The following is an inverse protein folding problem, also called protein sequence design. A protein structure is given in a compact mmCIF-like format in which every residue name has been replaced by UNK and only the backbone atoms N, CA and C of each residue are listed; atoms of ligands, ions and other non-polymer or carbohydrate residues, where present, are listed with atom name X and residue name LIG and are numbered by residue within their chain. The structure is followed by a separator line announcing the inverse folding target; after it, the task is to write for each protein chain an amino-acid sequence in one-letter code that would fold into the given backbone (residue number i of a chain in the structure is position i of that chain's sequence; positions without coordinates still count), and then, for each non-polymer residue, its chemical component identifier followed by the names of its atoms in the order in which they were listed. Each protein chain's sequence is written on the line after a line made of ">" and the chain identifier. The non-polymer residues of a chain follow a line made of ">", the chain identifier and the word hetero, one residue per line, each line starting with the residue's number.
data_IF_608656976625
#
_entry.id   IF_608656976625
#
_cell.length_a   1.000
_cell.length_b   1.000
_cell.length_c   1.000
_cell.angle_alpha   90.00
_cell.angle_beta   90.00
_cell.angle_gamma   90.00
#
_symmetry.space_group_name_H-M   'P 1'
#
loop_
_entity.id
_entity.type
_entity.pdbx_description
1 polymer ?
#
# COMPACT_ATOMS: atom_id res chain seq x y z
N UNK A 1 -25.67 -76.87 26.11
CA UNK A 1 -25.93 -75.33 26.32
C UNK A 1 -25.11 -74.59 25.96
N UNK A 2 -24.47 -73.50 25.11
CA UNK A 2 -23.47 -72.74 25.79
C UNK A 2 -23.84 -71.19 25.52
N UNK A 3 -23.40 -70.55 26.70
CA UNK A 3 -23.95 -69.44 26.77
C UNK A 3 -23.35 -68.39 25.74
N UNK A 4 -23.88 -67.49 25.03
CA UNK A 4 -22.69 -66.51 24.14
C UNK A 4 -22.95 -65.16 24.70
N UNK A 5 -21.72 -64.98 25.03
CA UNK A 5 -20.76 -63.97 25.85
C UNK A 5 -20.84 -62.76 24.82
N UNK A 6 -21.28 -61.87 24.66
CA UNK A 6 -21.46 -60.32 23.66
C UNK A 6 -20.34 -59.92 24.32
N UNK A 7 -19.64 -59.61 23.45
CA UNK A 7 -18.63 -58.32 23.68
C UNK A 7 -19.10 -57.25 23.01
N UNK A 8 -19.15 -55.94 23.97
CA UNK A 8 -19.50 -55.03 23.22
C UNK A 8 -18.15 -54.38 23.46
N UNK A 9 -17.66 -53.79 22.47
CA UNK A 9 -16.11 -52.85 21.94
C UNK A 9 -17.12 -51.43 21.93
N UNK A 10 -16.92 -50.94 22.81
CA UNK A 10 -16.88 -49.63 22.96
C UNK A 10 -15.33 -48.69 22.25
N UNK A 11 -16.03 -47.89 21.13
CA UNK A 11 -15.55 -47.18 20.31
C UNK A 11 -15.41 -46.07 20.94
N UNK A 12 -14.61 -45.10 21.20
CA UNK A 12 -13.94 -44.24 21.87
C UNK A 12 -13.48 -43.30 20.68
N UNK A 13 -14.51 -42.37 20.46
CA UNK A 13 -14.44 -41.43 19.40
C UNK A 13 -13.65 -40.15 20.28
N UNK A 14 -12.12 -40.46 19.92
CA UNK A 14 -11.42 -38.91 20.35
C UNK A 14 -12.14 -38.27 19.28
N UNK A 15 -12.82 -37.14 19.88
CA UNK A 15 -13.20 -35.81 19.04
C UNK A 15 -11.42 -35.21 19.44
N UNK A 16 -10.89 -34.86 17.95
CA UNK A 16 -9.94 -33.74 18.07
C UNK A 16 -10.65 -32.45 17.69
N UNK A 17 -10.48 -31.93 19.01
CA UNK A 17 -10.79 -30.45 18.99
C UNK A 17 -9.70 -29.83 18.35
N UNK A 18 -9.73 -29.92 16.94
CA UNK A 18 -8.62 -28.94 16.29
C UNK A 18 -8.90 -27.38 16.77
N UNK A 19 -8.16 -26.87 18.06
CA UNK A 19 -8.00 -25.49 18.27
C UNK A 19 -7.71 -24.92 16.82
N UNK A 20 -9.14 -24.06 16.30
CA UNK A 20 -8.33 -23.04 15.34
C UNK A 20 -7.58 -22.15 15.92
N UNK A 21 -6.21 -22.25 15.89
CA UNK A 21 -5.66 -21.07 16.09
C UNK A 21 -6.18 -19.52 15.81
N UNK A 22 -6.54 -18.75 16.96
CA UNK A 22 -7.16 -17.87 16.78
C UNK A 22 -6.34 -16.88 16.09
N UNK A 23 -6.63 -15.94 15.01
CA UNK A 23 -5.69 -15.17 14.73
C UNK A 23 -5.58 -13.92 15.27
N UNK A 24 -4.43 -14.07 16.21
CA UNK A 24 -4.81 -12.91 17.68
C UNK A 24 -4.55 -11.45 17.14
N UNK A 25 -3.61 -11.11 15.30
CA UNK A 25 -3.42 -9.62 14.85
C UNK A 25 -4.00 -9.37 14.04
N UNK A 26 -5.07 -8.30 14.48
CA UNK A 26 -6.05 -7.79 13.51
C UNK A 26 -5.63 -6.61 12.79
N UNK A 27 -5.72 -6.51 10.88
CA UNK A 27 -5.73 -5.30 10.49
C UNK A 27 -5.61 -5.15 9.14
N UNK A 28 -5.30 -4.69 8.10
CA UNK A 28 -5.95 -4.79 6.89
C UNK A 28 -5.27 -3.49 6.43
N UNK A 29 -5.75 -2.58 4.85
CA UNK A 29 -5.26 -1.76 5.05
C UNK A 29 -5.95 -1.18 3.50
N UNK A 30 -5.22 -0.30 2.87
CA UNK A 30 -5.62 0.06 1.13
C UNK A 30 -6.10 -1.20 0.64
N UNK A 31 -6.91 -0.86 -0.47
CA UNK A 31 -7.40 -2.19 -1.62
C UNK A 31 -6.55 -2.43 -2.42
N UNK A 32 -5.84 -1.45 -2.58
CA UNK A 32 -4.47 -1.62 -3.65
C UNK A 32 -3.78 -2.37 -3.24
N UNK A 33 -3.21 -2.53 -1.76
CA UNK A 33 -2.50 -3.27 -1.41
C UNK A 33 -2.85 -5.05 -1.32
N UNK A 34 -3.77 -4.76 -1.63
CA UNK A 34 -5.01 -6.00 -0.85
C UNK A 34 -4.28 -7.68 -1.82
N UNK A 35 -3.88 -7.40 -3.30
CA UNK A 35 -3.35 -8.25 -3.52
C UNK A 35 -2.01 -8.79 -3.30
N UNK A 36 -0.95 -7.94 -2.54
CA UNK A 36 0.06 -8.78 -1.98
C UNK A 36 -0.47 -9.01 -0.28
N UNK A 37 -0.39 -8.98 0.25
CA UNK A 37 -1.33 -8.67 1.72
C UNK A 37 -2.27 -10.35 1.59
N UNK A 38 -2.79 -10.64 0.99
CA UNK A 38 -3.81 -11.49 0.59
C UNK A 38 -3.02 -12.75 -0.02
N UNK A 39 -1.79 -12.33 -0.52
CA UNK A 39 -0.91 -13.66 -0.93
C UNK A 39 -0.60 -14.78 -0.21
N UNK A 40 -0.56 -16.10 -0.76
CA UNK A 40 -0.62 -17.12 -0.01
C UNK A 40 1.05 -17.08 0.93
N UNK A 41 0.98 -16.96 2.47
CA UNK A 41 2.51 -17.14 3.01
C UNK A 41 3.45 -15.84 3.00
N UNK A 42 2.32 -14.72 2.84
CA UNK A 42 3.22 -13.05 2.94
C UNK A 42 3.11 -12.50 4.65
N UNK A 43 1.67 -12.86 4.80
CA UNK A 43 1.27 -13.10 6.36
C UNK A 43 1.75 -14.27 7.23
N UNK A 44 2.37 -13.71 8.22
CA UNK A 44 2.46 -15.62 9.22
C UNK A 44 2.09 -15.53 9.81
N UNK A 45 1.74 -16.68 10.42
CA UNK A 45 0.89 -17.34 11.41
C UNK A 45 0.33 -16.37 12.70
N UNK A 46 -0.91 -16.12 13.13
CA UNK A 46 -1.23 -15.47 13.72
C UNK A 46 -2.16 -14.03 13.44
N UNK A 47 -1.60 -13.84 12.30
CA UNK A 47 -2.17 -12.63 11.76
C UNK A 47 -3.49 -13.27 10.89
N UNK A 48 -4.65 -12.22 11.59
CA UNK A 48 -6.01 -12.41 10.45
C UNK A 48 -6.17 -12.19 8.80
N UNK A 49 -7.05 -12.67 8.43
CA UNK A 49 -6.69 -12.42 7.23
C UNK A 49 -6.70 -11.20 6.67
N UNK A 50 -6.21 -10.19 5.62
CA UNK A 50 -5.64 -9.16 4.90
C UNK A 50 -7.12 -8.36 4.92
N UNK A 51 -7.72 -7.31 5.51
CA UNK A 51 -8.87 -6.47 5.08
C UNK A 51 -8.68 -5.04 3.80
N UNK A 52 -9.02 -5.56 3.19
CA UNK A 52 -9.73 -4.08 2.19
C UNK A 52 -9.76 -3.17 2.56
N UNK A 53 -9.62 -1.96 2.80
CA UNK A 53 -10.28 -0.62 3.42
C UNK A 53 -10.18 0.16 2.43
N UNK A 54 -11.84 0.68 1.82
CA UNK A 54 -11.73 2.04 1.03
C UNK A 54 -11.98 3.07 1.76
N UNK A 55 -11.46 4.45 0.68
CA UNK A 55 -11.33 5.56 1.15
C UNK A 55 -10.98 6.43 2.59
N UNK A 56 -9.46 5.22 2.69
CA UNK A 56 -8.37 5.95 3.45
C UNK A 56 -8.53 5.70 5.02
N UNK A 57 -9.74 4.79 5.05
CA UNK A 57 -10.20 4.20 6.34
C UNK A 57 -9.12 3.41 7.36
N UNK A 58 -8.53 2.96 6.46
CA UNK A 58 -7.62 2.36 7.33
C UNK A 58 -6.22 2.92 8.48
N UNK A 59 -5.70 4.35 8.09
CA UNK A 59 -5.49 5.19 8.89
C UNK A 59 -6.27 5.64 9.98
N UNK A 60 -7.42 5.89 9.37
CA UNK A 60 -8.60 6.21 10.60
C UNK A 60 -8.92 4.91 11.48
N UNK A 61 -8.50 3.92 11.31
CA UNK A 61 -8.93 2.66 12.03
C UNK A 61 -8.02 2.18 13.20
N UNK A 62 -6.68 2.57 12.59
CA UNK A 62 -5.39 2.27 13.70
C UNK A 62 -5.15 3.33 14.14
N UNK A 63 -5.71 4.89 13.61
CA UNK A 63 -5.48 5.78 15.11
C UNK A 63 -6.84 5.84 15.99
N UNK A 64 -7.97 5.29 15.56
CA UNK A 64 -9.30 4.84 16.54
C UNK A 64 -8.81 3.80 17.48
N UNK A 65 -8.21 3.31 17.15
CA UNK A 65 -7.93 1.67 17.31
C UNK A 65 -9.15 1.07 17.03
N UNK A 66 -9.80 1.01 16.01
CA UNK A 66 -11.25 0.44 16.17
C UNK A 66 -11.99 -0.05 14.64
N UNK A 67 -12.03 -1.85 14.94
CA UNK A 67 -11.92 -2.55 13.58
C UNK A 67 -12.92 -2.36 12.67
N UNK A 68 -13.98 -1.44 13.53
CA UNK A 68 -15.60 -1.32 12.90
C UNK A 68 -15.31 -0.26 11.93
N UNK A 69 -14.18 0.46 11.84
CA UNK A 69 -14.04 1.33 10.95
C UNK A 69 -13.02 0.91 9.48
N UNK A 70 -12.22 -0.10 9.36
CA UNK A 70 -11.98 -1.30 8.94
C UNK A 70 -13.49 -2.07 7.85
N UNK A 71 -14.23 -2.58 8.60
CA UNK A 71 -15.24 -3.58 8.25
C UNK A 71 -16.49 -2.66 9.25
N UNK A 72 -17.44 -2.09 8.44
CA UNK A 72 -18.56 -1.43 9.04
C UNK A 72 -19.26 -2.86 9.44
N UNK A 73 -19.81 -2.35 10.63
CA UNK A 73 -20.84 -3.79 11.67
C UNK A 73 -19.54 -4.82 11.88
N UNK A 74 -18.82 -4.67 11.62
CA UNK A 74 -17.79 -6.02 12.78
C UNK A 74 -18.40 -5.80 13.91
N UNK A 75 -17.54 -6.90 14.60
CA UNK A 75 -17.66 -6.83 16.65
C UNK A 75 -16.20 -6.20 17.10
N UNK A 76 -16.58 -5.58 17.78
CA UNK A 76 -15.49 -4.56 18.25
C UNK A 76 -14.12 -5.26 18.51
N UNK A 77 -12.90 -4.84 17.76
CA UNK A 77 -11.36 -5.55 17.97
C UNK A 77 -11.10 -4.17 17.80
N UNK A 78 -9.41 -4.29 18.19
CA UNK A 78 -8.50 -4.18 18.15
C UNK A 78 -7.87 -4.14 16.83
N UNK A 79 -7.00 -2.64 16.27
CA UNK A 79 -6.34 -3.05 14.73
C UNK A 79 -4.80 -2.70 15.72
N UNK A 80 -4.10 -4.04 15.14
CA UNK A 80 -2.72 -4.21 15.54
C UNK A 80 -1.57 -3.01 14.62
N UNK A 81 -2.27 -3.33 13.51
CA UNK A 81 -0.95 -2.63 12.24
C UNK A 81 -2.60 -2.04 10.58
N UNK A 82 -1.72 -1.67 10.06
CA UNK A 82 -2.28 -1.18 8.38
C UNK A 82 -1.21 -0.82 7.84
N UNK A 83 -1.78 -1.40 6.46
CA UNK A 83 -0.72 -1.14 4.77
C UNK A 83 -1.61 0.19 4.26
N UNK A 84 -0.34 1.29 4.27
CA UNK A 84 -1.07 2.19 3.44
C UNK A 84 -0.06 2.99 2.53
N UNK A 85 -0.58 3.63 1.61
CA UNK A 85 0.55 4.50 0.59
C UNK A 85 0.85 6.18 0.87
N UNK A 86 -0.17 6.63 2.15
CA UNK A 86 -0.02 7.46 2.49
C UNK A 86 0.68 6.94 4.02
N UNK A 87 1.52 8.50 4.14
CA UNK A 87 2.18 8.41 5.16
C UNK A 87 1.34 9.05 6.26
N UNK A 88 1.55 8.94 7.82
CA UNK A 88 0.94 9.72 8.60
C UNK A 88 1.35 10.59 8.06
N UNK A 89 0.65 11.79 8.50
CA UNK A 89 0.32 13.42 8.48
C UNK A 89 1.02 13.78 10.29
N UNK A 90 1.85 15.38 10.25
CA UNK A 90 2.48 15.34 11.53
C UNK A 90 1.06 15.40 12.69
N UNK A 91 -0.17 16.15 11.83
CA UNK A 91 -1.01 16.28 12.92
C UNK A 91 -1.58 14.35 13.42
N UNK A 92 -1.53 13.40 12.50
CA UNK A 92 -2.00 12.01 13.05
C UNK A 92 -1.45 11.39 13.66
N UNK A 93 0.09 12.13 13.75
CA UNK A 93 1.29 10.97 14.45
C UNK A 93 1.27 12.04 16.03
N UNK A 94 1.04 13.37 15.84
CA UNK A 94 0.84 14.02 17.36
C UNK A 94 -0.64 13.37 18.14
N UNK A 95 -1.82 13.39 17.61
CA UNK A 95 -2.82 12.84 17.72
C UNK A 95 -2.35 11.57 18.55
N UNK A 96 -1.63 10.38 17.60
CA UNK A 96 -1.46 9.14 18.04
C UNK A 96 -0.86 9.22 19.08
N UNK A 97 0.48 10.10 19.65
CA UNK A 97 1.36 10.19 20.45
C UNK A 97 0.31 10.87 21.90
N UNK A 98 0.00 11.86 21.96
CA UNK A 98 -1.14 11.63 22.86
C UNK A 98 -2.27 11.74 23.20
N UNK A 99 -3.16 10.28 22.35
CA UNK A 99 -3.80 9.67 22.89
C UNK A 99 -3.68 8.05 23.31
N UNK A 100 -2.75 7.77 22.86
CA UNK A 100 -1.91 6.27 23.18
C UNK A 100 -0.52 6.41 23.02
N UNK A 101 0.59 7.04 22.77
CA UNK A 101 2.09 7.14 23.18
C UNK A 101 2.02 6.23 24.89
N UNK A 102 1.13 6.74 25.39
CA UNK A 102 1.73 6.51 26.89
C UNK A 102 1.27 5.07 27.11
N UNK A 103 -0.20 4.24 26.07
CA UNK A 103 -0.44 2.97 26.33
C UNK A 103 0.09 1.94 25.38
N UNK A 104 0.39 2.37 24.09
CA UNK A 104 0.66 1.71 23.01
C UNK A 104 2.03 1.79 22.80
N UNK A 105 3.04 2.53 23.55
CA UNK A 105 4.14 3.02 23.34
C UNK A 105 4.58 3.86 21.69
N UNK A 106 5.38 3.94 21.11
CA UNK A 106 5.94 4.60 19.79
C UNK A 106 5.04 4.07 18.41
N UNK A 107 4.57 5.25 17.65
CA UNK A 107 3.90 5.00 16.39
C UNK A 107 5.53 4.45 15.74
N UNK A 108 5.33 3.36 14.85
CA UNK A 108 6.37 2.71 13.69
C UNK A 108 5.59 3.16 12.11
N UNK A 109 5.82 3.55 11.64
CA UNK A 109 6.08 3.58 10.29
C UNK A 109 6.92 3.47 9.29
N UNK A 110 7.06 2.60 8.25
CA UNK A 110 8.30 1.77 7.54
C UNK A 110 7.55 1.41 5.97
N UNK A 111 8.20 1.89 5.19
CA UNK A 111 7.90 1.30 3.80
C UNK A 111 8.04 -0.35 3.78
N UNK A 112 7.21 -0.89 3.09
CA UNK A 112 7.36 -2.12 2.89
C UNK A 112 7.38 -2.70 1.26
N UNK A 113 7.65 -1.76 0.64
CA UNK A 113 7.77 -1.69 -0.73
C UNK A 113 7.37 -0.47 -1.57
N UNK A 114 8.59 -0.19 -2.24
CA UNK A 114 8.88 0.82 -3.96
C UNK A 114 7.64 -0.07 -4.75
N UNK A 115 6.89 1.25 -5.33
CA UNK A 115 5.58 0.71 -6.27
C UNK A 115 5.57 1.89 -7.41
N UNK A 116 5.05 1.36 -8.57
CA UNK A 116 4.99 2.45 -9.64
C UNK A 116 3.24 3.06 -9.29
N UNK A 117 2.65 4.08 -9.95
CA UNK A 117 1.23 4.22 -9.91
C UNK A 117 1.57 4.25 -11.52
N UNK A 118 0.45 3.07 -12.21
CA UNK A 118 0.46 2.64 -13.60
C UNK A 118 -0.94 3.19 -14.17
N UNK A 119 -0.95 3.62 -15.14
CA UNK A 119 -1.62 4.18 -15.60
C UNK A 119 -2.71 3.20 -17.03
N UNK A 120 -3.36 2.39 -16.54
CA UNK A 120 -4.28 1.30 -17.45
C UNK A 120 -5.38 2.30 -17.93
N UNK A 121 -5.60 2.00 -18.92
CA UNK A 121 -6.51 2.40 -19.66
C UNK A 121 -7.36 1.10 -20.71
N UNK A 122 -8.79 0.97 -21.34
CA UNK A 122 -9.27 0.44 -22.15
C UNK A 122 -9.60 1.83 -23.50
N UNK A 123 -8.90 1.55 -24.46
CA UNK A 123 -8.87 2.41 -25.53
C UNK A 123 -7.81 1.63 -26.89
N UNK A 124 -8.61 0.48 -27.84
CA UNK A 124 -7.63 0.08 -29.17
C UNK A 124 -7.20 1.11 -29.76
N UNK A 125 -6.27 1.28 -30.04
CA UNK A 125 -4.85 1.23 -30.94
C UNK A 125 -4.18 0.35 -31.81
N UNK A 126 -3.12 0.89 -32.28
CA UNK A 126 -2.27 0.13 -33.58
C UNK A 126 -0.77 0.14 -33.11
N UNK A 127 -0.77 1.32 -32.06
CA UNK A 127 0.71 1.36 -31.22
C UNK A 127 0.28 1.28 -29.75
N UNK A 128 1.47 1.31 -28.99
CA UNK A 128 1.64 1.52 -27.74
C UNK A 128 1.09 3.10 -27.42
N UNK A 129 0.49 2.82 -26.27
CA UNK A 129 0.14 4.42 -25.76
C UNK A 129 1.56 4.82 -24.93
N UNK A 130 2.08 5.95 -25.30
CA UNK A 130 3.02 6.89 -24.51
C UNK A 130 2.55 8.04 -24.32
N UNK A 131 2.79 8.40 -22.60
CA UNK A 131 2.51 9.77 -22.47
C UNK A 131 3.18 10.54 -22.38
N UNK A 132 3.47 11.80 -22.72
CA UNK A 132 4.80 12.91 -22.23
C UNK A 132 3.69 13.32 -21.04
N UNK A 133 5.09 13.60 -20.23
CA UNK A 133 4.06 14.61 -19.01
C UNK A 133 3.40 15.53 -19.25
N UNK A 134 3.62 16.18 -20.41
CA UNK A 134 2.64 17.22 -20.67
C UNK A 134 1.15 16.55 -20.89
N UNK A 135 0.99 15.78 -21.78
CA UNK A 135 -0.42 14.68 -22.45
C UNK A 135 -1.00 14.00 -20.77
N UNK A 136 -0.24 13.38 -20.05
CA UNK A 136 -0.67 12.99 -18.75
C UNK A 136 -1.37 14.11 -18.12
N UNK A 137 -0.53 15.11 -17.83
CA UNK A 137 -0.97 16.27 -16.82
C UNK A 137 -2.18 16.54 -17.88
N UNK A 138 -2.67 17.10 -19.22
CA UNK A 138 -3.69 17.17 -19.86
C UNK A 138 -4.94 16.62 -19.97
N UNK A 139 -4.38 15.09 -19.36
CA UNK A 139 -5.82 14.15 -19.06
C UNK A 139 -6.16 14.27 -18.04
N UNK A 140 -4.94 14.43 -16.84
CA UNK A 140 -5.91 14.49 -15.77
C UNK A 140 -6.40 16.22 -14.99
N UNK A 141 -5.62 16.90 -15.85
CA UNK A 141 -6.88 18.22 -15.51
C UNK A 141 -7.95 18.49 -16.64
N UNK A 142 -8.08 17.58 -17.20
CA UNK A 142 -9.56 17.69 -18.35
C UNK A 142 -8.81 18.82 -19.40
N UNK A 143 -7.69 19.33 -19.68
CA UNK A 143 -7.22 20.27 -21.11
C UNK A 143 -7.12 19.14 -21.61
N UNK A 144 -6.70 17.97 -22.25
CA UNK A 144 -7.15 16.72 -23.65
C UNK A 144 -8.74 15.86 -23.03
N UNK A 145 -9.30 16.04 -23.38
CA UNK A 145 -10.21 15.65 -23.25
C UNK A 145 -11.13 14.79 -24.43
N UNK A 146 -9.93 14.61 -25.60
CA UNK A 146 -10.22 13.74 -26.75
C UNK A 146 -9.11 12.88 -26.94
N UNK A 147 -8.73 11.33 -27.44
CA UNK A 147 -7.90 10.62 -27.29
C UNK A 147 -6.90 11.31 -28.69
N UNK A 148 -7.71 11.57 -29.56
CA UNK A 148 -7.37 12.37 -30.63
C UNK A 148 -6.05 13.99 -30.13
N UNK A 149 -6.27 14.36 -29.14
CA UNK A 149 -5.86 15.36 -28.79
C UNK A 149 -4.42 14.78 -28.12
N UNK A 150 -4.31 13.89 -27.94
CA UNK A 150 -3.17 13.18 -27.70
C UNK A 150 -2.17 12.45 -28.67
N UNK A 151 -1.29 13.43 -28.65
CA UNK A 151 0.16 13.30 -30.29
C UNK A 151 0.29 11.88 -30.12
N UNK A 152 0.47 11.24 -30.95
CA UNK A 152 1.17 10.05 -31.26
C UNK A 152 0.03 8.84 -30.64
N UNK A 153 -0.97 8.89 -30.37
CA UNK A 153 -1.88 7.73 -29.81
C UNK A 153 -2.15 7.08 -30.84
N UNK A 154 -2.36 7.29 -31.82
CA UNK A 154 -3.25 6.28 -32.84
C UNK A 154 -4.71 6.26 -32.96
N UNK A 155 -5.85 7.22 -31.28
CA UNK A 155 -6.95 6.79 -30.94
C UNK A 155 -7.52 8.14 -31.39
N UNK A 156 -9.23 7.70 -31.11
CA UNK A 156 -9.82 9.23 -31.71
C UNK A 156 -10.89 8.76 -30.30
N UNK A 157 -12.10 9.95 -30.02
CA UNK A 157 -12.68 9.93 -29.25
C UNK A 157 -12.66 10.50 -27.93
N UNK A 158 -13.81 10.41 -26.92
CA UNK A 158 -13.78 11.40 -26.01
C UNK A 158 -13.01 10.01 -24.58
N UNK A 159 -12.45 10.76 -24.19
CA UNK A 159 -11.15 10.55 -22.98
C UNK A 159 -12.48 10.20 -21.12
N UNK A 160 -12.81 9.24 -20.67
CA UNK A 160 -13.17 9.21 -19.53
C UNK A 160 -12.10 9.03 -18.53
N UNK A 161 -11.95 9.86 -17.78
CA UNK A 161 -10.91 9.45 -15.92
C UNK A 161 -11.75 9.04 -15.25
N UNK A 162 -11.14 8.20 -14.82
CA UNK A 162 -11.71 6.90 -13.84
C UNK A 162 -11.09 6.88 -12.61
N UNK A 163 -11.74 7.82 -11.05
CA UNK A 163 -11.49 7.99 -9.75
C UNK A 163 -11.41 7.17 -9.39
N UNK A 164 -10.95 6.81 -7.70
CA UNK A 164 -10.83 6.52 -6.36
C UNK A 164 -12.28 7.27 -5.94
N UNK A 165 -13.28 7.19 -5.59
CA UNK A 165 -13.95 8.21 -4.39
C UNK A 165 -13.50 8.16 -3.37
N UNK A 166 -13.62 9.90 -3.07
CA UNK A 166 -12.85 9.68 -1.36
C UNK A 166 -11.49 9.81 -1.35
N UNK A 167 -11.03 9.67 -0.16
CA UNK A 167 -9.64 9.60 0.08
C UNK A 167 -9.10 8.15 -0.06
N UNK A 168 -7.64 7.93 -0.90
CA UNK A 168 -6.91 7.02 -1.00
C UNK A 168 -5.57 7.45 -0.80
N UNK A 169 -4.76 6.72 -0.32
CA UNK A 169 -2.92 6.73 -0.48
C UNK A 169 -2.71 6.94 -1.75
N UNK A 170 -3.23 5.80 -2.76
CA UNK A 170 -2.65 5.76 -4.05
C UNK A 170 -2.84 6.89 -5.12
N UNK A 171 -4.11 7.52 -4.47
CA UNK A 171 -4.55 9.21 -4.81
C UNK A 171 -3.30 10.37 -4.74
N UNK A 172 -2.75 10.16 -3.42
CA UNK A 172 -1.96 10.80 -2.81
C UNK A 172 -0.31 10.89 -3.22
N UNK A 173 -0.30 9.56 -3.98
CA UNK A 173 0.98 9.46 -4.46
C UNK A 173 0.94 9.95 -5.92
N UNK A 174 0.45 9.62 -6.75
CA UNK A 174 -0.46 10.26 -7.79
C UNK A 174 -0.14 11.57 -7.90
N UNK A 175 -1.13 12.40 -7.23
CA UNK A 175 -1.11 13.76 -7.12
C UNK A 175 -0.46 14.52 -6.80
N UNK A 176 0.61 13.89 -6.05
CA UNK A 176 1.81 14.43 -5.82
C UNK A 176 3.02 14.44 -6.36
N UNK A 177 2.58 13.44 -7.69
CA UNK A 177 3.65 13.82 -8.97
C UNK A 177 2.73 14.69 -9.86
N UNK A 178 1.68 15.08 -9.99
CA UNK A 178 1.36 15.81 -10.76
C UNK A 178 1.44 17.38 -10.29
N UNK A 179 1.17 17.70 -8.93
CA UNK A 179 1.71 18.50 -8.38
C UNK A 179 3.06 19.04 -8.90
N UNK A 180 4.20 17.83 -8.44
CA UNK A 180 5.33 18.07 -8.73
C UNK A 180 6.07 18.72 -10.74
N UNK A 181 5.36 17.62 -11.59
CA UNK A 181 5.78 17.93 -12.77
C UNK A 181 4.99 18.29 -13.73
N UNK A 182 3.29 19.15 -13.30
CA UNK A 182 2.08 19.32 -14.15
C UNK A 182 2.80 20.93 -14.32
N UNK A 183 2.81 21.57 -15.38
CA UNK A 183 2.43 23.04 -15.56
C UNK A 183 1.14 23.44 -16.41
N UNK A 184 0.45 22.93 -15.86
CA UNK A 184 -1.35 23.56 -16.20
C UNK A 184 -1.57 24.81 -15.94
N UNK A 185 -2.75 25.45 -16.34
CA UNK A 185 -3.01 26.79 -16.31
C UNK A 185 -3.59 26.86 -14.75
N UNK A 186 -4.47 25.81 -14.72
CA UNK A 186 -4.24 25.33 -13.43
C UNK A 186 -3.15 24.97 -12.21
N UNK A 187 -3.39 24.18 -11.21
CA UNK A 187 -2.38 23.75 -10.34
C UNK A 187 -3.19 22.76 -9.73
N UNK A 188 -2.29 21.48 -9.83
CA UNK A 188 -2.59 20.34 -9.24
C UNK A 188 -1.96 20.48 -7.23
N UNK A 189 -3.11 19.91 -6.23
CA UNK A 189 -2.49 20.27 -4.82
C UNK A 189 -2.34 18.43 -4.57
N UNK A 190 -1.73 18.28 -3.80
CA UNK A 190 -0.95 17.03 -3.30
C UNK A 190 -2.03 16.67 -2.09
N UNK A 191 -3.43 15.67 -2.46
CA UNK A 191 -4.44 14.99 -1.98
C UNK A 191 -4.91 13.78 -2.00
N UNK A 192 -5.21 13.44 -0.94
CA UNK A 192 -5.81 12.17 -1.17
C UNK A 192 -7.22 11.87 -1.28
N UNK A 193 -7.57 12.86 -1.56
CA UNK A 193 -9.12 12.51 -2.81
C UNK A 193 -9.01 13.30 -4.07
N UNK A 194 -9.29 13.01 -5.33
CA UNK A 194 -8.76 13.35 -6.63
C UNK A 194 -9.80 14.40 -7.07
N UNK A 195 -10.98 14.40 -6.25
CA UNK A 195 -12.03 15.31 -6.33
C UNK A 195 -11.63 16.63 -6.43
N UNK A 196 -10.67 17.11 -5.27
CA UNK A 196 -10.38 17.91 -5.00
C UNK A 196 -8.41 18.17 -5.67
N UNK A 197 -7.89 17.62 -6.45
CA UNK A 197 -6.65 17.33 -6.94
C UNK A 197 -6.02 18.51 -7.75
N UNK A 198 -7.34 19.34 -8.62
CA UNK A 198 -7.00 20.18 -9.51
C UNK A 198 -7.83 21.28 -9.45
N UNK A 199 -7.07 22.33 -9.44
CA UNK A 199 -7.97 24.22 -9.25
C UNK A 199 -8.84 24.09 -10.70
N UNK A 200 -8.54 23.37 -11.62
CA UNK A 200 -9.89 24.19 -12.59
C UNK A 200 -11.05 22.60 -12.13
N UNK A 201 -11.18 22.15 -10.99
CA UNK A 201 -11.94 20.75 -10.95
C UNK A 201 -11.66 19.75 -11.60
N UNK A 202 -12.86 18.64 -11.83
CA UNK A 202 -12.53 17.19 -12.40
C UNK A 202 -12.55 16.95 -14.07
N UNK A 203 -12.09 16.47 -14.66
CA UNK A 203 -12.64 15.96 -15.81
C UNK A 203 -13.68 15.85 -16.86
N UNK A 204 -14.00 16.73 -17.62
CA UNK A 204 -15.63 16.24 -18.02
C UNK A 204 -16.25 14.77 -18.04
N UNK A 205 -17.11 14.62 -17.55
CA UNK A 205 -17.16 13.24 -17.83
C UNK A 205 -16.56 12.37 -16.68
N UNK A 206 -15.55 12.75 -15.37
CA UNK A 206 -14.86 11.74 -14.57
C UNK A 206 -15.98 10.85 -14.42
N UNK A 207 -15.28 9.61 -13.56
CA UNK A 207 -16.27 8.45 -12.88
C UNK A 207 -15.39 8.40 -12.05
N UNK A 208 -16.70 8.19 -10.96
CA UNK A 208 -15.93 8.28 -9.58
C UNK A 208 -15.84 6.48 -8.90
N UNK A 209 -15.27 5.58 -8.54
CA UNK A 209 -15.62 4.56 -8.33
C UNK A 209 -15.19 3.95 -6.79
N UNK A 210 -15.73 3.08 -5.83
CA UNK A 210 -15.60 3.39 -4.60
C UNK A 210 -14.35 2.16 -4.38
N UNK A 211 -14.03 1.51 -4.61
CA UNK A 211 -12.91 0.29 -4.69
C UNK A 211 -11.85 -0.09 -5.99
N UNK A 212 -10.69 -0.28 -5.60
CA UNK A 212 -9.84 -0.72 -6.50
C UNK A 212 -9.93 -1.55 -7.78
N UNK A 213 -10.63 -2.77 -6.99
CA UNK A 213 -11.54 -3.59 -8.75
C UNK A 213 -13.06 -2.42 -9.16
N UNK A 214 -13.60 -2.32 -8.63
CA UNK A 214 -14.48 -1.33 -9.33
C UNK A 214 -14.34 -0.24 -10.03
N UNK A 215 -12.65 0.52 -9.79
CA UNK A 215 -12.02 1.40 -11.15
C UNK A 215 -11.63 0.54 -12.41
N UNK A 216 -11.09 -0.40 -11.86
CA UNK A 216 -10.83 -1.19 -12.84
C UNK A 216 -12.00 -2.24 -13.82
N UNK A 217 -13.29 -2.84 -13.34
CA UNK A 217 -14.37 -2.78 -13.84
C UNK A 217 -14.64 -1.77 -13.99
N UNK A 218 -14.61 -0.73 -14.24
CA UNK A 218 -15.44 0.88 -14.77
C UNK A 218 -14.20 0.71 -16.05
N UNK A 219 -12.87 1.02 -15.97
CA UNK A 219 -12.14 0.94 -17.16
C UNK A 219 -12.32 -0.10 -18.10
N UNK A 220 -12.54 -1.09 -17.70
CA UNK A 220 -12.30 -2.46 -18.65
C UNK A 220 -14.23 -2.43 -19.50
N UNK A 221 -15.07 -2.06 -18.80
CA UNK A 221 -16.58 -1.81 -19.24
C UNK A 221 -16.73 -0.76 -20.44
N UNK A 222 -15.33 0.45 -20.11
CA UNK A 222 -15.84 1.82 -20.99
C UNK A 222 -15.22 2.41 -21.95
N UNK A 223 -14.75 2.29 -23.28
CA UNK A 223 -14.27 2.53 -24.48
C UNK A 223 -13.69 3.87 -24.08
N UNK A 224 -12.79 4.36 -23.91
CA UNK A 224 -12.32 5.30 -24.05
C UNK A 224 -11.64 5.90 -22.32
N UNK A 225 -11.47 4.81 -21.55
CA UNK A 225 -11.65 4.80 -20.20
C UNK A 225 -10.26 5.02 -19.61
N UNK A 226 -9.36 5.67 -18.87
CA UNK A 226 -8.10 6.12 -18.08
C UNK A 226 -8.58 5.90 -16.50
N UNK A 227 -7.59 5.60 -16.13
CA UNK A 227 -7.12 6.40 -14.35
C UNK A 227 -5.68 5.83 -14.10
N UNK A 228 -5.38 5.97 -12.77
CA UNK A 228 -4.40 5.29 -12.40
C UNK A 228 -4.70 4.39 -11.04
N UNK A 229 -3.46 3.27 -10.90
CA UNK A 229 -3.89 2.38 -10.79
C UNK A 229 -2.50 1.66 -10.01
N UNK A 230 -2.31 0.72 -8.96
CA UNK A 230 -1.29 -0.10 -8.48
C UNK A 230 -0.78 -1.26 -9.51
N UNK A 231 0.47 -1.38 -9.63
CA UNK A 231 0.30 -2.36 -10.71
C UNK A 231 0.10 -4.07 -10.21
N UNK A 232 -0.22 -4.67 -9.43
CA UNK A 232 -0.73 -5.55 -9.43
C UNK A 232 -2.54 -5.76 -9.70
N UNK A 233 -3.33 -4.98 -9.85
CA UNK A 233 -4.25 -4.72 -10.24
C UNK A 233 -4.62 -3.68 -11.63
N UNK A 234 -3.34 -3.44 -12.62
CA UNK A 234 -3.62 -2.45 -13.73
C UNK A 234 -3.42 -3.98 -14.65
N UNK A 235 -2.49 -4.73 -14.23
CA UNK A 235 -1.97 -6.27 -15.01
C UNK A 235 -1.52 -7.47 -14.49
N UNK A 236 -2.59 -7.91 -14.71
CA UNK A 236 -2.54 -10.00 -14.65
C UNK A 236 -1.19 -10.34 -14.24
N UNK A 237 -0.47 -9.95 -14.37
CA UNK A 237 1.25 -10.26 -14.20
C UNK A 237 2.30 -9.35 -14.64
N UNK A 238 3.62 -9.08 -13.60
CA UNK A 238 4.24 -8.17 -14.20
C UNK A 238 4.96 -7.50 -15.39
N UNK A 239 4.84 -8.74 -16.29
CA UNK A 239 5.11 -8.24 -17.50
C UNK A 239 3.87 -7.87 -18.88
N UNK A 240 2.54 -7.84 -18.05
CA UNK A 240 1.30 -6.98 -18.77
C UNK A 240 1.38 -5.65 -18.32
N UNK A 241 2.39 -5.10 -17.29
CA UNK A 241 2.94 -3.49 -17.38
C UNK A 241 3.43 -3.14 -18.55
N UNK A 242 4.47 -4.30 -19.33
CA UNK A 242 5.18 -3.43 -20.59
C UNK A 242 3.82 -3.31 -21.65
N UNK A 243 2.66 -4.08 -21.46
CA UNK A 243 1.72 -3.80 -22.65
C UNK A 243 1.30 -2.74 -23.10
N UNK A 244 2.20 -1.75 -23.67
CA UNK A 244 1.94 -0.72 -23.87
C UNK A 244 0.14 -0.85 -24.90
N UNK A 245 -0.69 -1.51 -24.61
CA UNK A 245 -1.89 -1.05 -25.71
C UNK A 245 -2.98 -1.81 -24.42
N UNK A 246 -2.01 -1.54 -22.76
CA UNK A 246 -3.65 -1.93 -21.68
C UNK A 246 -2.77 -0.89 -20.76
N UNK A 247 -1.57 -0.73 -20.46
CA UNK A 247 -0.82 0.19 -19.69
C UNK A 247 0.23 0.58 -20.15
N UNK A 248 -0.14 2.30 -20.18
CA UNK A 248 0.32 3.31 -20.74
C UNK A 248 1.98 3.71 -20.22
N UNK A 249 2.90 3.83 -21.59
CA UNK A 249 4.31 4.54 -20.76
C UNK A 249 4.09 5.69 -20.72
N UNK A 250 5.00 6.60 -19.74
CA UNK A 250 4.78 7.82 -19.24
C UNK A 250 6.47 8.17 -19.64
N UNK A 251 6.48 9.40 -20.58
CA UNK A 251 7.72 9.50 -21.20
C UNK A 251 8.75 8.75 -21.60
N UNK A 252 8.44 7.49 -22.08
CA UNK A 252 9.00 6.03 -22.97
C UNK A 252 9.32 5.12 -22.48
N UNK A 253 8.50 5.05 -21.03
CA UNK A 253 9.24 3.93 -19.66
C UNK A 253 7.65 3.39 -19.24
N UNK A 254 7.82 1.95 -19.25
CA UNK A 254 6.85 1.41 -18.86
C UNK A 254 6.53 1.83 -17.22
N UNK A 255 5.55 1.28 -16.14
CA UNK A 255 5.30 0.82 -14.85
C UNK A 255 6.18 -0.20 -14.66
N UNK A 256 6.75 -0.78 -15.43
CA UNK A 256 7.64 -2.46 -14.58
C UNK A 256 8.51 -1.94 -13.76
N UNK A 257 8.78 -2.74 -12.90
CA UNK A 257 9.49 -3.09 -11.64
C UNK A 257 10.76 -2.22 -11.66
N UNK A 258 11.31 -3.37 -12.80
CA UNK A 258 12.80 -2.82 -13.21
C UNK A 258 13.08 -1.53 -13.80
N UNK A 259 12.20 -0.72 -14.03
CA UNK A 259 11.97 0.62 -14.32
C UNK A 259 11.96 1.68 -13.45
N UNK A 260 12.34 1.17 -12.17
CA UNK A 260 11.92 2.29 -11.24
C UNK A 260 13.33 1.48 -9.82
N UNK A 261 13.76 0.68 -10.35
CA UNK A 261 14.86 0.16 -9.56
C UNK A 261 16.10 1.67 -9.03
N UNK A 262 16.77 2.13 -10.29
CA UNK A 262 17.66 3.11 -9.98
C UNK A 262 17.04 4.22 -8.92
N UNK A 263 16.11 4.62 -9.28
CA UNK A 263 15.30 5.89 -8.48
C UNK A 263 15.22 5.22 -6.89
N UNK A 264 14.56 4.30 -6.77
CA UNK A 264 14.50 3.63 -5.46
C UNK A 264 15.47 3.34 -4.78
N UNK A 265 16.30 2.64 -5.14
CA UNK A 265 17.98 2.51 -4.58
C UNK A 265 19.18 3.31 -4.46
N UNK A 266 18.67 4.87 -4.97
CA UNK A 266 18.90 6.18 -4.41
C UNK A 266 18.45 6.79 -3.42
N UNK A 267 17.46 6.38 -3.08
CA UNK A 267 16.65 7.04 -1.75
C UNK A 267 17.49 6.54 -0.16
N UNK A 268 17.68 7.69 0.26
CA UNK A 268 18.78 7.78 1.24
C UNK A 268 18.02 6.94 2.77
N UNK A 269 18.46 6.24 2.90
CA UNK A 269 18.28 5.78 4.27
C UNK A 269 17.95 6.78 5.60
N UNK A 270 17.34 6.86 6.71
CA UNK A 270 17.49 7.72 8.22
C UNK A 270 18.58 7.26 8.59
N UNK A 271 19.41 8.50 9.13
CA UNK A 271 20.85 8.71 10.28
C UNK A 271 20.30 7.64 11.06
N UNK A 272 21.30 7.42 12.52
CA UNK A 272 20.49 6.48 13.44
C UNK A 272 20.05 7.93 14.46
N UNK A 273 20.32 9.01 14.30
CA UNK A 273 19.94 9.97 15.15
C UNK A 273 18.46 10.10 14.70
N UNK A 274 18.13 10.14 13.05
CA UNK A 274 16.63 10.29 12.82
C UNK A 274 15.57 9.41 12.96
N UNK A 275 16.34 7.70 13.02
CA UNK A 275 15.58 6.64 13.34
C UNK A 275 14.47 6.65 14.14
N UNK A 276 14.16 7.53 15.33
CA UNK A 276 13.36 7.79 16.38
C UNK A 276 12.36 8.87 15.93
N UNK A 277 12.58 9.88 14.59
CA UNK A 277 11.25 9.92 14.02
C UNK A 277 10.84 9.17 12.90
N UNK A 278 9.42 9.09 13.06
CA UNK A 278 8.51 8.01 11.90
C UNK A 278 8.31 9.06 10.71
N UNK A 279 8.32 9.68 10.49
CA UNK A 279 8.52 10.49 9.02
C UNK A 279 9.67 9.95 7.99
N UNK A 280 10.63 10.28 8.99
CA UNK A 280 12.16 9.81 8.34
C UNK A 280 12.30 8.20 7.75
N UNK A 281 11.42 7.38 8.16
CA UNK A 281 11.05 6.21 7.51
C UNK A 281 10.46 5.83 6.21
N UNK A 282 9.21 7.42 5.75
CA UNK A 282 8.57 6.99 4.99
C UNK A 282 9.07 8.02 4.02
N UNK A 283 9.95 7.84 3.06
CA UNK A 283 10.25 8.86 1.85
C UNK A 283 8.99 9.16 0.87
N UNK A 284 8.77 10.57 1.06
CA UNK A 284 7.65 11.36 0.20
C UNK A 284 8.69 11.81 -1.31
N UNK A 285 8.30 11.50 -2.65
CA UNK A 285 9.15 11.90 -3.78
C UNK A 285 7.75 13.18 -3.80
N UNK A 286 8.59 14.36 -4.77
CA UNK A 286 8.02 15.86 -4.51
C UNK A 286 9.03 16.07 -5.45
N UNK A 287 8.65 18.34 -5.16
CA UNK A 287 9.97 18.89 -5.66
C UNK A 287 10.73 18.95 -5.36
N UNK A 288 11.78 19.03 -5.90
CA UNK A 288 13.23 18.92 -5.88
C UNK A 288 13.74 20.30 -4.38
N UNK A 289 13.19 21.05 -4.18
CA UNK A 289 13.15 22.76 -3.50
C UNK A 289 12.19 22.30 -2.02
N UNK A 290 11.27 20.99 -2.09
CA UNK A 290 10.58 20.79 -0.76
C UNK A 290 11.21 20.42 0.10
N UNK A 291 11.70 20.65 1.08
CA UNK A 291 12.26 20.03 2.43
C UNK A 291 11.36 18.83 2.73
N UNK A 292 12.79 17.66 2.93
CA UNK A 292 12.56 16.26 3.35
C UNK A 292 11.97 15.72 2.27
N UNK A 293 11.37 15.90 0.77
CA UNK A 293 10.79 15.02 0.16
C UNK A 293 12.47 14.69 -0.95
N UNK A 294 11.97 13.65 -1.41
CA UNK A 294 12.92 12.77 -2.55
C UNK A 294 12.66 13.61 -3.94
N UNK A 295 13.48 14.57 -4.42
CA UNK A 295 13.10 14.75 -6.32
C UNK A 295 12.66 13.29 -6.80
N UNK A 296 11.89 13.42 -7.75
CA UNK A 296 11.54 12.20 -8.90
C UNK A 296 12.45 12.02 -9.85
N UNK A 297 13.11 11.09 -9.82
CA UNK A 297 13.90 10.85 -10.99
C UNK A 297 13.75 11.55 -12.14
N UNK A 298 15.09 11.31 -12.73
CA UNK A 298 14.83 12.43 -14.17
C UNK A 298 15.42 11.10 -15.47
N UNK A 299 15.54 9.68 -14.77
CA UNK A 299 15.79 8.60 -16.20
C UNK A 299 14.72 7.23 -15.39
N UNK A 300 13.95 6.53 -16.15
CA UNK A 300 13.15 5.51 -15.85
C UNK A 300 11.99 5.87 -15.30
N UNK A 301 11.16 5.40 -14.61
CA UNK A 301 9.21 5.71 -14.92
C UNK A 301 8.63 6.37 -13.70
N UNK A 302 8.57 7.70 -14.24
CA UNK A 302 8.74 8.82 -13.45
C UNK A 302 7.69 8.97 -12.38
N UNK A 303 6.64 7.84 -12.15
CA UNK A 303 5.60 8.08 -11.12
C UNK A 303 5.65 6.38 -10.34
N UNK A 304 6.65 7.15 -9.22
CA UNK A 304 6.54 5.99 -7.93
C UNK A 304 6.24 6.35 -7.01
N UNK A 305 6.56 5.66 -5.73
CA UNK A 305 6.18 5.86 -4.17
C UNK A 305 6.48 4.71 -3.54
N UNK A 306 5.75 4.46 -2.26
CA UNK A 306 6.06 3.26 -1.29
C UNK A 306 4.75 2.88 -0.98
N UNK A 307 4.26 1.47 -0.38
CA UNK A 307 3.40 1.23 0.42
C UNK A 307 4.34 1.19 1.86
N UNK A 308 3.28 1.41 2.64
CA UNK A 308 4.03 1.64 4.31
C UNK A 308 3.13 0.55 4.86
N UNK A 309 3.62 0.20 5.88
CA UNK A 309 3.20 -0.24 6.85
C UNK A 309 3.46 0.39 8.32
N UNK A 310 1.94 0.42 9.29
CA UNK A 310 2.30 1.25 10.37
C UNK A 310 1.47 0.25 11.46
N UNK A 311 2.54 0.00 12.40
CA UNK A 311 2.39 -0.24 13.72
C UNK A 311 2.19 0.56 14.98
N UNK A 312 2.28 -0.10 16.20
CA UNK A 312 2.55 0.04 17.52
C UNK A 312 3.91 -0.31 17.88
N UNK A 313 4.58 0.14 18.79
CA UNK A 313 5.62 -0.40 19.43
C UNK A 313 5.14 -1.81 20.46
N UNK A 314 4.18 -1.67 21.28
CA UNK A 314 3.58 -2.17 22.27
C UNK A 314 2.34 -2.96 22.04
N UNK A 315 2.59 -4.10 22.57
CA UNK A 315 1.19 -5.07 22.58
C UNK A 315 1.03 -5.83 23.64
N UNK A 316 0.28 -5.08 23.98
CA UNK A 316 -0.59 -6.15 25.76
C UNK A 316 0.04 -7.58 26.01
N UNK A 317 -0.38 -8.37 24.89
CA UNK A 317 -0.06 -9.84 24.56
C UNK A 317 1.49 -10.03 23.88
N UNK A 318 1.75 -10.88 24.59
CA UNK A 318 3.52 -10.98 23.96
C UNK A 318 3.34 -12.40 23.01
N UNK A 319 2.45 -13.05 23.35
CA UNK A 319 2.00 -13.79 21.14
C UNK A 319 2.00 -12.96 20.63
N UNK A 320 1.11 -12.09 20.95
CA UNK A 320 1.02 -10.23 19.59
C UNK A 320 2.10 -9.71 19.05
N UNK A 321 3.44 -9.58 20.89
CA UNK A 321 4.49 -9.06 20.14
C UNK A 321 5.23 -9.59 19.03
N UNK A 322 5.34 -11.01 19.16
CA UNK A 322 6.07 -12.19 18.48
C UNK A 322 5.67 -12.07 17.24
N UNK A 323 4.40 -12.31 16.55
CA UNK A 323 3.52 -12.65 15.57
C UNK A 323 3.93 -11.09 14.73
N UNK A 324 3.76 -10.39 15.44
CA UNK A 324 4.16 -8.43 14.68
C UNK A 324 5.77 -8.93 14.41
N UNK A 325 6.54 -9.26 15.10
CA UNK A 325 7.83 -9.36 15.03
C UNK A 325 8.55 -10.00 13.98
N UNK A 326 7.68 -11.58 14.23
CA UNK A 326 7.74 -13.12 13.03
C UNK A 326 7.81 -12.12 11.62
N UNK A 327 6.83 -11.55 11.57
CA UNK A 327 5.72 -10.88 10.57
C UNK A 327 7.19 -10.06 9.81
N UNK A 328 7.29 -9.39 10.67
CA UNK A 328 8.66 -7.48 10.16
C UNK A 328 9.96 -8.50 9.66
N UNK A 329 10.40 -10.05 10.67
CA UNK A 329 11.75 -10.45 10.40
C UNK A 329 11.39 -11.11 8.94
N UNK A 330 10.58 -11.71 8.52
CA UNK A 330 10.60 -12.35 7.44
C UNK A 330 10.28 -11.40 6.44
N UNK A 331 8.97 -10.29 6.63
CA UNK A 331 8.92 -9.36 5.38
C UNK A 331 10.10 -8.67 5.22
N UNK A 332 11.44 -8.19 5.92
CA UNK A 332 12.69 -7.81 5.66
C UNK A 332 13.66 -8.84 5.90
N UNK A 333 13.39 -10.00 6.11
CA UNK A 333 14.79 -11.18 5.59
C UNK A 333 15.26 -10.73 4.71
N UNK A 334 16.63 -11.07 5.09
CA UNK A 334 17.75 -11.09 3.86
C UNK A 334 17.66 -12.22 2.91
N UNK A 335 17.31 -13.29 2.91
CA UNK A 335 17.09 -14.38 2.29
C UNK A 335 15.85 -14.47 1.43
N UNK A 336 15.89 -14.50 0.61
CA UNK A 336 14.84 -14.19 -0.40
C UNK A 336 14.23 -15.47 -0.69
N UNK A 337 14.48 -16.45 -0.59
CA UNK A 337 14.08 -17.95 -0.39
C UNK A 337 12.93 -17.80 0.81
N UNK A 338 13.10 -16.83 1.97
CA UNK A 338 12.18 -17.07 3.22
C UNK A 338 11.66 -15.99 3.54
N UNK A 339 11.82 -14.55 2.46
CA UNK A 339 10.96 -13.38 2.75
C UNK A 339 10.24 -13.42 2.13
N UNK A 340 9.42 -11.83 2.03
CA UNK A 340 8.14 -11.57 1.34
C UNK A 340 8.71 -11.09 -0.37
N UNK A 341 9.98 -10.99 -1.17
CA UNK A 341 10.50 -10.50 -1.79
C UNK A 341 9.72 -11.10 -3.30
N UNK A 342 9.65 -12.83 -3.16
CA UNK A 342 9.39 -13.06 -4.47
C UNK A 342 7.99 -12.55 -4.37
N UNK A 343 7.17 -12.74 -3.45
CA UNK A 343 5.75 -12.01 -3.55
C UNK A 343 5.20 -11.06 -4.09
N UNK A 344 6.15 -9.92 -3.80
CA UNK A 344 6.15 -8.22 -4.02
C UNK A 344 6.25 -8.35 -5.39
N UNK A 345 7.52 -9.00 -5.87
CA UNK A 345 7.75 -8.81 -7.17
C UNK A 345 6.25 -8.98 -7.91
N UNK A 346 6.12 -10.61 -7.36
CA UNK A 346 4.60 -11.26 -8.29
C UNK A 346 3.56 -10.03 -8.61
N UNK A 347 3.89 -9.26 -7.83
CA UNK A 347 2.18 -8.38 -8.00
C UNK A 347 3.08 -6.89 -8.40
N UNK A 348 4.13 -6.83 -8.94
CA UNK A 348 4.53 -5.59 -9.87
C UNK A 348 5.32 -4.98 -9.17
N UNK A 349 5.57 -4.74 -7.69
CA UNK A 349 6.58 -4.28 -6.89
C UNK A 349 7.71 -4.17 -6.98
N UNK A 350 8.32 -3.87 -5.92
CA UNK A 350 9.81 -3.51 -6.16
C UNK A 350 10.54 -3.74 -4.77
N UNK A 351 10.48 -4.92 -4.27
CA UNK A 351 11.21 -5.29 -2.50
C UNK A 351 12.11 -4.06 -2.05
N UNK A 352 12.22 -3.57 -0.88
CA UNK A 352 13.05 -2.72 -0.18
C UNK A 352 14.57 -2.97 -0.61
N UNK A 353 15.38 -2.10 -0.97
CA UNK A 353 16.84 -2.53 -0.84
C UNK A 353 17.15 -2.67 0.45
N UNK A 354 18.87 -3.67 0.08
CA UNK A 354 18.68 -4.73 1.28
C UNK A 354 19.50 -3.88 2.72
N UNK A 355 19.81 -2.09 2.24
CA UNK A 355 20.27 -1.77 3.37
C UNK A 355 18.82 -0.73 4.30
N UNK A 356 17.68 -1.04 3.43
CA UNK A 356 16.51 -0.55 4.15
C UNK A 356 15.88 -1.60 5.48
N UNK A 357 16.22 -3.18 4.94
CA UNK A 357 16.01 -4.33 5.42
C UNK A 357 17.01 -4.24 6.43
N UNK A 358 18.00 -4.20 6.50
CA UNK A 358 18.54 -4.16 7.84
C UNK A 358 18.70 -2.95 8.80
N UNK A 359 18.48 -1.63 7.98
CA UNK A 359 18.08 -0.76 8.97
C UNK A 359 16.54 -0.63 9.80
N UNK A 360 15.39 -1.35 9.57
CA UNK A 360 14.37 -1.80 9.92
C UNK A 360 14.24 -2.76 10.71
N UNK A 361 15.29 -3.68 10.51
CA UNK A 361 15.56 -4.96 11.32
C UNK A 361 16.50 -4.32 12.83
N UNK A 362 17.57 -4.00 12.09
CA UNK A 362 18.20 -3.02 13.44
C UNK A 362 17.71 -2.37 14.32
N UNK A 363 16.71 -1.50 14.21
CA UNK A 363 15.58 -0.24 14.36
C UNK A 363 14.65 -0.76 15.20
N UNK A 364 13.92 -2.17 14.92
CA UNK A 364 12.59 -2.25 15.42
C UNK A 364 12.15 -3.88 16.00
N UNK A 365 13.35 -4.69 15.34
CA UNK A 365 13.49 -6.01 16.04
C UNK A 365 14.49 -6.30 17.05
N UNK A 366 15.81 -5.77 17.00
CA UNK A 366 17.03 -5.79 18.09
C UNK A 366 16.31 -5.73 19.54
N UNK A 367 16.36 -6.79 20.22
CA UNK A 367 16.50 -6.58 21.50
C UNK A 367 17.32 -5.19 22.11
N UNK A 368 17.99 -5.24 21.74
CA UNK A 368 19.01 -4.27 22.43
C UNK A 368 18.29 -2.58 21.97
N UNK A 369 17.33 -2.67 20.76
CA UNK A 369 16.97 -1.27 20.56
C UNK A 369 15.45 -0.86 21.20
N UNK A 370 15.85 0.63 22.02
CA UNK A 370 14.79 1.50 22.64
C UNK A 370 13.60 1.66 21.26
N UNK A 371 13.59 1.54 19.80
CA UNK A 371 12.30 1.19 19.16
C UNK A 371 12.03 0.07 19.13
N UNK A 372 12.50 -1.14 19.52
CA UNK A 372 12.00 -2.60 19.24
C UNK A 372 10.73 -2.52 20.19
N UNK A 373 10.06 -3.52 18.57
CA UNK A 373 8.44 -3.49 19.15
C UNK A 373 8.67 -5.26 20.40
N UNK A 374 7.71 -4.78 21.18
CA UNK A 374 7.71 -5.41 22.41
C UNK A 374 8.93 -5.27 23.44
N UNK A 375 9.47 -4.22 23.20
CA UNK A 375 11.12 -4.14 24.18
C UNK A 375 10.88 -4.04 25.52
N UNK A 376 11.07 -4.84 26.53
CA UNK A 376 10.46 -5.02 27.68
C UNK A 376 10.79 -3.72 28.70
N UNK A 377 11.99 -3.05 28.45
CA UNK A 377 11.84 -1.95 29.40
C UNK A 377 10.97 -0.60 28.56
N UNK A 378 10.41 -0.64 27.61
CA UNK A 378 9.91 0.81 27.00
C UNK A 378 8.24 -0.10 27.48
N UNK A 379 7.74 -1.54 27.12
CA UNK A 379 6.38 -2.18 26.94
C UNK A 379 5.92 -2.67 28.19
N UNK A 380 6.63 -2.48 29.41
CA UNK A 380 6.10 -2.99 30.37
C UNK A 380 5.13 -2.54 30.90
N UNK A 381 3.93 -3.04 30.86
CA UNK A 381 2.66 -3.05 31.63
C UNK A 381 2.06 -1.94 30.55
N UNK A 382 2.42 -2.01 29.09
CA UNK A 382 1.35 -1.41 28.63
C UNK A 382 1.29 -1.93 27.02
N UNK A 383 0.86 -1.87 26.31
CA UNK A 383 0.54 -2.36 24.73
C UNK A 383 -1.18 -2.08 24.35
N UNK A 384 -0.57 -2.56 23.29
CA UNK A 384 -2.32 -2.38 22.50
C UNK A 384 -3.19 -3.60 22.75
N UNK A 385 -4.28 -3.77 23.35
CA UNK A 385 -5.49 -4.85 24.30
C UNK A 385 -5.22 -6.18 22.83
N UNK A 386 -5.68 -7.09 23.26
CA UNK A 386 -6.45 -8.34 22.30
C UNK A 386 -7.17 -8.02 21.61
#
# INVERSE_FOLDING_TARGET
>A
MPKAQWLIASLLYGAFCVQQAQADVNGGGSTFNRPLYQSAGVLTPGFAPYIGANQGREKVAFLLNDYNVLVPGAAPRTVHWVASESRLSAVEQSNYAVAYGAQFGKLIQVPSAATSVAIPFNKPGSQALDLSIDALCGVFSGRLAGWDWIQGSGRTGPITVVYPKGSSGFTELFTRFLNAKCNETGTFAVTSNFEYSYSGGLPTGALAASSADAIMAAVNARDGAITFMSPALAAPTPAGLDDGNKVARVAGVSPAPANIVDAINSVPLPSIAERTNPDKWVPLFGKYWEPGVVPYPQTGYPILGYTNLIFSQCYADATQSNQVRDFLARHYGALEARNNDQAIRAQGMLPLHPSWKVAVRSSFLSATNALSIGNPNVCNGIGRPL
#
